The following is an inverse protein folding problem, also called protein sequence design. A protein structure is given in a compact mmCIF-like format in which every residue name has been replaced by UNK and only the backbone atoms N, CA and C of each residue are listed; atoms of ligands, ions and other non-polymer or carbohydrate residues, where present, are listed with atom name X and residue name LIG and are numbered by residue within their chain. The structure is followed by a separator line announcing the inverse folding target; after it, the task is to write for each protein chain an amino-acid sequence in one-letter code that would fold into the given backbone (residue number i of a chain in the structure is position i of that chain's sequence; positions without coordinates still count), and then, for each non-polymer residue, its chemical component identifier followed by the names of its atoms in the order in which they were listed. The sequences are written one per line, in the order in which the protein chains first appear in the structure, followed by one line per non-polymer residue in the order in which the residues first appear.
data_IF_101650868517
#
_entry.id   IF_101650868517
#
_cell.length_a   1.000
_cell.length_b   1.000
_cell.length_c   1.000
_cell.angle_alpha   90.00
_cell.angle_beta   90.00
_cell.angle_gamma   90.00
#
_symmetry.space_group_name_H-M   'P 1'
#
loop_
_entity.id
_entity.type
_entity.pdbx_description
1 polymer ?
#
# COMPACT_ATOMS: atom_id res chain seq x y z
N UNK A 1 -11.38 24.63 25.53
CA UNK A 1 -10.88 23.46 25.34
C UNK A 1 -11.35 23.28 23.94
N UNK A 2 -10.19 23.73 22.47
CA UNK A 2 -10.37 24.06 21.16
C UNK A 2 -10.56 22.86 20.53
N UNK A 3 -12.10 22.44 20.27
CA UNK A 3 -12.16 21.72 19.09
C UNK A 3 -11.11 21.63 17.62
N UNK A 4 -10.74 20.80 17.27
CA UNK A 4 -9.73 20.22 16.46
C UNK A 4 -10.96 20.41 14.73
N UNK A 5 -10.74 21.61 14.40
CA UNK A 5 -11.23 22.06 12.93
C UNK A 5 -11.31 21.16 11.87
N UNK A 6 -10.89 19.61 11.84
CA UNK A 6 -11.00 19.20 10.81
C UNK A 6 -11.94 18.42 10.90
N UNK A 7 -12.98 17.60 9.49
CA UNK A 7 -14.18 17.28 9.49
C UNK A 7 -13.84 15.52 9.23
N UNK A 8 -14.24 15.34 10.29
CA UNK A 8 -14.16 13.51 10.27
C UNK A 8 -15.02 12.85 9.53
N UNK A 9 -14.21 12.14 8.49
CA UNK A 9 -14.85 11.42 7.73
C UNK A 9 -15.54 10.12 8.14
N UNK A 10 -16.62 10.50 7.18
CA UNK A 10 -17.29 9.28 7.68
C UNK A 10 -16.54 7.60 7.83
N UNK A 11 -16.72 6.73 8.64
CA UNK A 11 -16.74 5.24 8.95
C UNK A 11 -17.31 4.27 9.01
N UNK A 12 -16.88 3.57 7.79
CA UNK A 12 -18.06 2.21 7.37
C UNK A 12 -17.64 1.10 7.91
N UNK A 13 -18.35 -0.20 8.81
CA UNK A 13 -18.13 -1.11 9.01
C UNK A 13 -18.14 -2.23 7.56
N UNK A 14 -17.60 -3.24 7.57
CA UNK A 14 -17.76 -4.73 6.40
C UNK A 14 -19.14 -4.53 6.17
N UNK A 15 -20.40 -4.69 6.79
CA UNK A 15 -21.74 -4.90 6.68
C UNK A 15 -22.35 -3.46 5.89
N UNK A 16 -22.05 -2.31 6.34
CA UNK A 16 -22.36 -1.77 5.79
C UNK A 16 -21.65 -1.13 4.38
N UNK A 17 -20.42 -1.86 3.89
CA UNK A 17 -20.30 -1.86 2.80
C UNK A 17 -20.60 -3.20 1.94
N UNK A 18 -21.06 -4.18 2.78
CA UNK A 18 -21.32 -5.14 2.08
C UNK A 18 -22.98 -4.80 1.52
N UNK A 19 -23.46 -4.30 2.51
CA UNK A 19 -24.94 -3.65 1.97
C UNK A 19 -24.65 -2.40 0.75
N UNK A 20 -23.69 -1.39 0.81
CA UNK A 20 -23.86 -0.49 -0.48
C UNK A 20 -23.65 -1.65 -1.69
N UNK A 21 -22.41 -2.01 -1.69
CA UNK A 21 -22.56 -3.20 -2.67
C UNK A 21 -23.63 -3.98 -3.66
N UNK A 22 -24.29 -4.66 -2.36
CA UNK A 22 -25.21 -5.35 -2.49
C UNK A 22 -26.58 -4.44 -3.23
N UNK A 23 -26.99 -3.12 -2.91
CA UNK A 23 -27.93 -2.15 -3.53
C UNK A 23 -27.42 -1.47 -4.81
N UNK A 24 -25.93 -2.25 -5.18
CA UNK A 24 -25.35 -1.54 -6.45
C UNK A 24 -25.67 -2.70 -7.34
N UNK A 25 -25.43 -3.86 -7.09
CA UNK A 25 -24.94 -5.08 -7.57
C UNK A 25 -26.61 -5.52 -8.01
N UNK A 26 -27.72 -5.36 -7.06
CA UNK A 26 -28.79 -5.53 -7.26
C UNK A 26 -29.61 -4.68 -8.57
N UNK A 27 -29.26 -3.28 -8.38
CA UNK A 27 -29.35 -2.40 -9.52
C UNK A 27 -30.47 -1.52 -8.99
N UNK A 28 -31.36 -1.61 -7.92
CA UNK A 28 -32.30 -1.09 -7.59
C UNK A 28 -32.29 0.71 -7.11
N UNK A 29 -30.79 0.63 -6.85
CA UNK A 29 -30.02 2.23 -7.14
C UNK A 29 -29.48 2.82 -8.08
N UNK A 30 -29.54 3.96 -9.00
CA UNK A 30 -28.43 3.87 -9.57
C UNK A 30 -27.09 4.60 -8.94
N UNK A 31 -25.88 4.46 -9.46
CA UNK A 31 -25.28 4.54 -8.69
C UNK A 31 -24.89 6.17 -8.27
N UNK A 32 -25.59 7.36 -9.28
CA UNK A 32 -25.35 8.16 -8.66
C UNK A 32 -25.94 8.84 -7.30
N UNK A 33 -27.05 7.95 -7.39
CA UNK A 33 -27.73 7.56 -5.92
C UNK A 33 -27.24 7.37 -4.75
N UNK A 34 -26.71 6.17 -5.14
CA UNK A 34 -25.46 4.97 -3.77
C UNK A 34 -24.79 6.59 -3.25
N UNK A 35 -24.10 7.06 -4.70
CA UNK A 35 -22.75 7.58 -4.20
C UNK A 35 -23.09 9.29 -2.86
N UNK A 36 -24.40 9.54 -3.33
CA UNK A 36 -24.80 10.45 -2.76
C UNK A 36 -25.31 10.16 -1.58
N UNK A 37 -26.01 9.14 -1.27
CA UNK A 37 -27.18 9.03 0.42
C UNK A 37 -26.23 8.38 0.95
N UNK A 38 -24.95 7.59 0.82
CA UNK A 38 -24.02 7.52 1.45
C UNK A 38 -22.62 8.30 1.35
N UNK A 39 -22.42 9.10 0.86
CA UNK A 39 -21.44 10.13 1.05
C UNK A 39 -20.13 9.77 0.64
N UNK A 40 -20.30 9.15 0.00
CA UNK A 40 -18.92 8.25 -0.76
C UNK A 40 -18.37 8.42 -2.18
N UNK A 41 -17.03 8.00 -2.57
CA UNK A 41 -16.82 8.39 -3.78
C UNK A 41 -16.65 7.35 -4.55
N UNK A 42 -16.73 7.79 -5.81
CA UNK A 42 -16.58 6.22 -7.01
C UNK A 42 -15.79 5.61 -6.67
N UNK A 43 -14.37 6.02 -6.47
CA UNK A 43 -13.07 5.08 -6.12
C UNK A 43 -13.37 3.86 -5.08
N UNK A 44 -14.32 4.78 -3.78
CA UNK A 44 -14.45 3.48 -2.93
C UNK A 44 -15.73 2.66 -3.27
N UNK A 45 -16.56 2.89 -3.67
CA UNK A 45 -17.31 2.10 -3.86
C UNK A 45 -16.89 0.94 -5.27
N UNK A 46 -16.10 1.29 -6.28
CA UNK A 46 -15.36 0.68 -7.45
C UNK A 46 -14.05 -0.64 -6.26
N UNK A 47 -13.65 0.04 -5.39
CA UNK A 47 -13.40 -0.82 -4.71
C UNK A 47 -13.68 -2.21 -3.85
N UNK A 48 -14.72 -1.42 -3.29
CA UNK A 48 -15.55 -2.20 -2.50
C UNK A 48 -16.36 -3.68 -3.41
N UNK A 49 -16.92 -2.84 -4.20
CA UNK A 49 -17.49 -3.84 -5.66
C UNK A 49 -16.39 -5.08 -5.97
N UNK A 50 -14.44 -4.44 -6.19
CA UNK A 50 -13.92 -5.26 -6.41
C UNK A 50 -13.29 -6.64 -5.60
N UNK A 51 -13.42 -5.92 -4.14
CA UNK A 51 -13.58 -6.55 -3.04
C UNK A 51 -14.01 -7.84 -2.37
N UNK A 52 -15.79 -7.67 -3.13
CA UNK A 52 -16.86 -8.13 -2.68
C UNK A 52 -16.51 -9.55 -3.95
N UNK A 53 -16.78 -8.98 -5.16
CA UNK A 53 -16.32 -10.25 -6.35
C UNK A 53 -15.29 -10.85 -6.50
N UNK A 54 -14.58 -10.69 -5.41
CA UNK A 54 -13.15 -11.60 -4.94
C UNK A 54 -13.61 -12.20 -4.30
N UNK A 55 -14.13 -12.23 -3.08
CA UNK A 55 -13.57 -12.70 -1.39
C UNK A 55 -15.35 -12.71 -0.91
N UNK A 56 -16.81 -12.55 -1.45
CA UNK A 56 -18.00 -12.67 -1.20
C UNK A 56 -18.19 -11.67 -0.09
N UNK A 57 -17.44 -10.41 0.22
CA UNK A 57 -17.29 -9.58 1.35
C UNK A 57 -16.09 -8.37 1.11
N UNK A 58 -16.43 -7.15 1.85
CA UNK A 58 -15.57 -6.53 1.46
C UNK A 58 -14.34 -6.55 2.42
N UNK A 59 -13.41 -6.45 2.70
CA UNK A 59 -11.98 -7.11 3.39
C UNK A 59 -11.29 -6.23 3.91
N UNK A 60 -11.10 -5.39 4.99
CA UNK A 60 -10.42 -4.49 5.57
C UNK A 60 -8.70 -5.47 5.43
N UNK A 61 -7.80 -4.75 5.40
CA UNK A 61 -6.45 -5.12 4.95
C UNK A 61 -5.29 -4.25 6.00
N UNK A 62 -5.68 -3.25 6.37
CA UNK A 62 -5.31 -2.36 7.16
C UNK A 62 -4.56 -2.90 7.92
N UNK A 63 -3.22 -2.68 8.44
CA UNK A 63 -2.31 -3.24 9.39
C UNK A 63 -1.63 -4.88 8.88
N UNK A 64 -2.54 -5.25 7.79
CA UNK A 64 -2.42 -6.58 8.07
C UNK A 64 -1.72 -7.48 6.66
N UNK A 65 -0.61 -6.41 6.08
CA UNK A 65 0.23 -6.18 4.82
C UNK A 65 1.44 -7.55 5.26
N UNK A 66 1.33 -8.41 4.15
CA UNK A 66 2.67 -9.44 5.19
C UNK A 66 3.75 -9.42 4.40
N UNK A 67 5.02 -9.61 4.71
CA UNK A 67 6.21 -9.44 3.61
C UNK A 67 6.14 -10.59 2.55
N UNK A 68 5.13 -10.81 1.72
CA UNK A 68 5.00 -11.80 0.93
C UNK A 68 4.52 -11.05 0.20
N UNK A 69 3.21 -10.23 0.57
CA UNK A 69 2.84 -9.19 -0.39
C UNK A 69 3.34 -7.98 -0.56
N UNK A 70 4.33 -7.22 0.42
CA UNK A 70 5.45 -6.41 0.51
C UNK A 70 6.41 -5.97 0.97
N UNK A 71 7.38 -6.94 0.28
CA UNK A 71 8.53 -7.53 0.64
C UNK A 71 9.52 -6.10 1.84
N UNK A 72 8.99 -5.29 1.08
CA UNK A 72 10.00 -3.50 1.89
C UNK A 72 8.62 -3.09 2.97
N UNK A 73 7.86 -3.29 3.55
CA UNK A 73 6.88 -3.09 4.17
C UNK A 73 7.36 -2.58 5.32
N UNK A 74 7.25 -1.36 5.29
CA UNK A 74 7.50 -0.30 7.16
C UNK A 74 8.93 -0.37 7.13
N UNK A 75 9.46 0.20 8.45
CA UNK A 75 10.96 0.47 8.89
C UNK A 75 12.22 -0.56 8.54
N UNK A 76 13.15 -0.28 7.37
CA UNK A 76 13.86 -1.76 7.33
C UNK A 76 14.77 -1.84 8.35
N UNK A 77 14.66 -3.18 9.00
CA UNK A 77 15.60 -3.63 9.79
C UNK A 77 16.81 -3.60 10.36
N UNK A 78 17.56 -2.94 11.02
CA UNK A 78 18.82 -2.60 11.72
C UNK A 78 19.06 -4.13 10.95
N UNK A 79 20.23 -4.31 9.93
CA UNK A 79 20.86 -5.62 9.70
C UNK A 79 22.03 -6.20 11.04
N UNK A 80 22.19 -7.05 11.88
CA UNK A 80 22.81 -7.48 12.42
C UNK A 80 23.80 -8.62 11.57
N UNK A 81 24.87 -8.75 11.72
CA UNK A 81 25.57 -9.26 10.43
C UNK A 81 25.71 -10.35 11.56
N UNK A 82 25.98 -10.59 12.93
CA UNK A 82 26.40 -11.51 13.67
C UNK A 82 25.40 -12.58 13.83
N UNK A 83 24.12 -12.19 13.16
CA UNK A 83 23.25 -13.69 13.14
C UNK A 83 22.81 -14.04 12.36
N UNK A 84 24.02 -13.43 11.01
CA UNK A 84 23.46 -14.00 9.25
C UNK A 84 24.31 -14.93 9.44
N UNK A 85 24.03 -16.17 8.25
CA UNK A 85 24.54 -17.08 8.14
C UNK A 85 25.82 -16.93 6.90
N UNK A 86 26.74 -17.45 7.02
CA UNK A 86 27.79 -17.02 6.06
C UNK A 86 27.49 -16.94 4.41
N UNK A 87 26.77 -17.39 4.04
CA UNK A 87 26.13 -17.49 2.55
C UNK A 87 25.81 -16.02 2.72
N UNK A 88 24.62 -15.73 3.33
CA UNK A 88 23.92 -14.44 3.53
C UNK A 88 25.03 -13.14 3.19
N UNK A 89 26.29 -13.42 4.38
CA UNK A 89 27.16 -12.14 4.75
C UNK A 89 28.23 -12.12 3.43
N UNK A 90 27.95 -12.90 2.69
CA UNK A 90 29.30 -13.05 1.41
C UNK A 90 28.18 -12.16 0.40
N UNK A 91 27.17 -12.53 0.45
CA UNK A 91 26.22 -11.60 -0.80
C UNK A 91 25.92 -10.16 -0.58
N UNK A 92 26.47 -10.03 0.92
CA UNK A 92 26.14 -8.66 1.34
C UNK A 92 27.44 -7.97 1.00
N UNK A 93 28.65 -8.34 1.47
CA UNK A 93 29.93 -7.96 1.21
C UNK A 93 29.99 -7.77 -0.51
N UNK A 94 29.52 -9.10 -1.50
CA UNK A 94 29.42 -8.49 -3.12
C UNK A 94 28.67 -8.05 -2.99
N UNK A 95 27.60 -7.56 -2.54
CA UNK A 95 26.88 -6.12 -3.02
C UNK A 95 27.23 -5.12 -2.64
N UNK A 96 28.03 -5.04 -1.51
CA UNK A 96 28.64 -3.60 -1.51
C UNK A 96 29.63 -3.73 -2.16
N UNK A 97 30.41 -4.01 -2.96
CA UNK A 97 31.34 -3.74 -3.98
C UNK A 97 30.72 -3.48 -5.37
N UNK A 98 29.65 -4.36 -5.48
CA UNK A 98 28.97 -3.62 -6.95
C UNK A 98 28.65 -2.16 -6.81
N UNK A 99 27.84 -1.80 -6.01
CA UNK A 99 27.60 -0.38 -4.57
C UNK A 99 28.92 0.76 -5.47
N UNK A 100 29.75 -0.18 -4.95
CA UNK A 100 31.28 0.94 -4.80
C UNK A 100 31.69 1.25 -6.31
N UNK A 101 31.36 0.14 -7.14
CA UNK A 101 31.67 0.21 -8.53
C UNK A 101 30.61 1.28 -9.09
N UNK A 102 29.33 1.05 -9.00
CA UNK A 102 28.64 1.79 -9.37
C UNK A 102 28.57 3.43 -9.50
N UNK A 103 28.76 3.59 -7.67
CA UNK A 103 29.32 5.38 -7.54
C UNK A 103 30.51 5.77 -8.49
N UNK A 104 31.64 4.81 -8.44
CA UNK A 104 32.86 4.99 -8.86
C UNK A 104 32.61 5.88 -10.75
N UNK A 105 31.78 4.88 -11.45
CA UNK A 105 31.17 4.63 -12.92
C UNK A 105 30.66 6.15 -12.65
N UNK A 106 29.20 6.36 -11.62
CA UNK A 106 28.66 7.75 -11.67
C UNK A 106 29.67 9.26 -11.44
N UNK A 107 30.15 8.66 -10.77
CA UNK A 107 31.23 9.92 -10.61
C UNK A 107 32.27 10.22 -11.75
N UNK A 108 32.76 9.49 -12.58
CA UNK A 108 33.27 9.43 -13.65
C UNK A 108 32.63 10.18 -14.81
N UNK A 109 31.28 9.48 -14.77
CA UNK A 109 30.55 10.25 -16.35
C UNK A 109 30.05 11.61 -16.00
N UNK A 110 29.66 12.23 -14.71
CA UNK A 110 29.41 13.41 -14.27
C UNK A 110 30.49 14.75 -14.27
N UNK A 111 32.17 14.14 -14.18
CA UNK A 111 33.06 14.69 -14.36
C UNK A 111 33.22 15.00 -15.86
N UNK A 112 33.13 13.50 -16.72
CA UNK A 112 33.18 14.02 -18.02
C UNK A 112 31.94 14.92 -18.99
N UNK A 113 30.96 15.01 -18.01
CA UNK A 113 29.78 15.86 -19.14
C UNK A 113 29.52 17.50 -18.37
N UNK A 114 30.54 17.41 -17.39
CA UNK A 114 30.71 19.08 -16.74
C UNK A 114 31.75 19.56 -17.47
N UNK A 115 32.78 18.87 -18.73
CA UNK A 115 33.53 19.44 -19.45
C UNK A 115 33.19 19.65 -20.62
#
# INVERSE_FOLDING_TARGET
MNERKTRKHPSYTIDEKNKIVELYLSKEKTQRQILRSFDIVHSQLDLWVKQYRKHGTCVDRRGKGTKKDIPNKGRPKKLNLDIMSKEELLKYIKSGEDIKKAVAYLRTREKNTKS
#
